data_IF_230190201830
#
_entry.id   IF_230190201830
#
_cell.length_a   1.000
_cell.length_b   1.000
_cell.length_c   1.000
_cell.angle_alpha   90.00
_cell.angle_beta   90.00
_cell.angle_gamma   90.00
#
_symmetry.space_group_name_H-M   'P 1'
#
loop_
_entity.id
_entity.type
_entity.pdbx_description
1 polymer ?
#
# COMPACT_ATOMS: atom_id res chain seq x y z
N UNK A 1 -14.47 -27.84 -51.56
CA UNK A 1 -14.12 -28.03 -53.40
C UNK A 1 -12.96 -27.21 -53.70
N UNK A 2 -11.66 -27.62 -54.46
CA UNK A 2 -10.87 -26.32 -54.72
C UNK A 2 -10.04 -25.64 -53.37
N UNK A 3 -8.79 -26.25 -53.24
CA UNK A 3 -7.80 -27.00 -54.16
C UNK A 3 -6.74 -25.75 -54.94
N UNK A 4 -5.59 -26.12 -54.63
CA UNK A 4 -4.41 -25.36 -55.82
C UNK A 4 -3.44 -24.58 -54.62
N UNK A 5 -2.44 -24.64 -54.03
CA UNK A 5 -1.33 -25.25 -54.78
C UNK A 5 -0.19 -24.61 -54.45
N UNK A 6 1.06 -25.45 -53.71
CA UNK A 6 2.50 -25.26 -54.49
C UNK A 6 3.04 -24.44 -54.60
N UNK A 7 3.95 -23.29 -53.87
CA UNK A 7 5.46 -23.37 -54.60
C UNK A 7 6.55 -23.12 -53.92
N UNK A 8 7.40 -24.13 -53.87
CA UNK A 8 8.25 -24.36 -53.34
C UNK A 8 9.73 -23.20 -54.38
N UNK A 9 10.07 -22.34 -53.59
CA UNK A 9 11.23 -21.82 -54.54
C UNK A 9 12.39 -22.26 -53.10
N UNK A 10 13.59 -22.63 -53.49
CA UNK A 10 14.78 -22.92 -52.93
C UNK A 10 15.86 -21.79 -53.45
N UNK A 11 16.75 -21.17 -52.72
CA UNK A 11 17.78 -20.42 -52.91
C UNK A 11 18.86 -20.57 -52.10
N UNK A 12 19.95 -20.80 -52.49
CA UNK A 12 21.03 -21.10 -51.50
C UNK A 12 21.98 -19.91 -50.86
N UNK A 13 23.17 -20.60 -50.68
CA UNK A 13 23.77 -19.10 -49.63
C UNK A 13 24.76 -18.48 -50.01
N UNK A 14 24.79 -17.26 -48.93
CA UNK A 14 25.87 -15.86 -49.25
C UNK A 14 26.50 -16.01 -47.97
N UNK A 15 27.85 -17.02 -47.87
CA UNK A 15 29.11 -16.52 -46.82
C UNK A 15 29.24 -15.17 -47.14
N UNK A 16 29.13 -14.28 -46.05
CA UNK A 16 29.78 -13.33 -46.17
C UNK A 16 30.91 -13.42 -44.30
N UNK A 17 32.04 -13.77 -44.27
CA UNK A 17 33.04 -13.58 -43.54
C UNK A 17 33.08 -12.24 -43.31
N UNK A 18 32.62 -11.54 -41.89
CA UNK A 18 33.22 -10.24 -41.41
C UNK A 18 33.43 -10.23 -40.13
N UNK A 19 34.95 -9.30 -40.25
CA UNK A 19 36.16 -9.43 -39.21
C UNK A 19 35.61 -9.55 -37.35
N UNK A 20 35.92 -9.70 -37.16
CA UNK A 20 36.31 -9.71 -35.08
C UNK A 20 36.80 -8.34 -35.08
N UNK A 21 35.59 -7.18 -34.41
CA UNK A 21 36.24 -6.53 -34.02
C UNK A 21 36.11 -6.56 -32.70
N UNK A 22 37.07 -6.69 -31.74
CA UNK A 22 36.88 -6.63 -30.03
C UNK A 22 36.04 -5.67 -29.38
N UNK A 23 35.10 -5.34 -28.89
CA UNK A 23 34.72 -3.98 -28.06
C UNK A 23 35.48 -4.52 -26.99
N UNK A 24 36.29 -3.41 -26.40
CA UNK A 24 36.68 -3.03 -25.12
C UNK A 24 36.02 -3.46 -24.49
N UNK A 25 36.31 -4.30 -23.11
CA UNK A 25 35.46 -4.26 -21.95
C UNK A 25 35.39 -2.91 -20.96
N UNK A 26 34.29 -2.17 -21.02
CA UNK A 26 33.67 -1.28 -20.09
C UNK A 26 32.88 -1.87 -19.26
N UNK A 27 33.63 -2.41 -18.14
CA UNK A 27 32.97 -2.79 -16.65
C UNK A 27 31.26 -2.33 -16.13
N UNK A 28 30.91 -2.36 -16.94
CA UNK A 28 29.27 -2.35 -16.16
C UNK A 28 29.00 -3.53 -15.35
N UNK A 29 29.53 -3.22 -13.87
CA UNK A 29 29.14 -4.12 -12.70
C UNK A 29 27.54 -4.28 -12.91
N UNK A 30 26.99 -5.12 -13.30
CA UNK A 30 25.61 -5.30 -13.19
C UNK A 30 25.29 -5.30 -11.43
N UNK A 31 24.43 -3.83 -10.93
CA UNK A 31 23.91 -3.37 -10.32
C UNK A 31 22.61 -4.49 -10.24
N UNK A 32 22.96 -5.52 -8.64
CA UNK A 32 22.05 -5.91 -8.15
C UNK A 32 20.79 -5.41 -7.87
N UNK A 33 19.69 -6.12 -8.27
CA UNK A 33 18.42 -5.10 -7.55
C UNK A 33 19.05 -5.14 -5.91
N UNK A 34 18.90 -4.09 -5.39
CA UNK A 34 18.70 -3.73 -4.16
C UNK A 34 17.29 -4.30 -3.46
N UNK A 35 17.38 -5.43 -3.40
CA UNK A 35 16.02 -5.94 -2.70
C UNK A 35 15.51 -5.18 -1.27
N UNK A 36 14.73 -4.36 -1.23
CA UNK A 36 14.68 -3.78 -0.43
C UNK A 36 14.25 -4.70 1.07
N UNK A 37 14.77 -4.71 1.89
CA UNK A 37 14.19 -6.54 2.78
C UNK A 37 13.07 -5.04 3.57
N UNK A 38 11.88 -5.61 3.26
CA UNK A 38 10.98 -5.71 4.33
C UNK A 38 11.07 -5.58 6.02
N UNK A 39 10.87 -4.38 6.52
CA UNK A 39 11.62 -3.92 7.72
C UNK A 39 10.46 -5.04 8.55
N UNK A 40 10.89 -5.76 9.26
CA UNK A 40 9.61 -6.44 10.38
C UNK A 40 9.24 -5.58 11.10
N UNK A 41 7.89 -5.43 11.04
CA UNK A 41 7.00 -4.65 11.54
C UNK A 41 6.51 -4.94 13.40
N UNK A 42 7.01 -3.96 13.89
CA UNK A 42 6.77 -4.86 15.41
C UNK A 42 5.55 -3.48 16.24
N UNK A 43 4.85 -4.03 17.27
CA UNK A 43 3.77 -3.11 17.88
C UNK A 43 4.92 -1.55 18.55
N UNK A 44 6.31 -1.72 18.50
CA UNK A 44 7.12 -0.77 19.44
C UNK A 44 7.35 0.61 17.99
N UNK A 45 7.75 -0.23 17.01
CA UNK A 45 7.67 0.33 15.60
C UNK A 45 6.41 1.56 14.72
N UNK A 46 5.30 1.12 15.59
CA UNK A 46 3.75 1.43 14.94
C UNK A 46 3.87 2.63 16.09
N UNK A 47 4.17 2.58 17.18
CA UNK A 47 4.14 3.66 18.89
C UNK A 47 4.85 4.23 18.74
N UNK A 48 6.25 4.48 17.70
CA UNK A 48 6.80 5.55 17.72
C UNK A 48 6.86 6.51 16.82
N UNK A 49 5.42 7.12 16.14
CA UNK A 49 4.87 7.64 15.21
C UNK A 49 3.45 7.93 15.58
N UNK A 50 2.91 9.41 15.12
CA UNK A 50 1.70 9.50 14.59
C UNK A 50 1.57 9.59 13.27
N UNK A 51 0.28 8.21 12.84
CA UNK A 51 0.10 8.35 11.41
C UNK A 51 -0.90 8.88 10.86
N UNK A 52 -0.34 9.87 10.03
CA UNK A 52 -1.62 10.53 9.30
C UNK A 52 -1.41 10.64 7.56
N UNK A 53 -2.87 10.13 7.27
CA UNK A 53 -3.59 9.52 6.22
C UNK A 53 -3.09 10.52 5.24
N UNK A 54 -2.59 10.21 4.08
CA UNK A 54 -1.88 10.61 3.00
C UNK A 54 -2.97 10.31 1.39
N UNK A 55 -3.06 8.99 1.52
CA UNK A 55 -3.98 8.20 0.43
C UNK A 55 -4.52 7.22 1.05
N UNK A 56 -5.91 7.22 0.53
CA UNK A 56 -6.87 5.80 0.48
C UNK A 56 -7.86 5.70 -0.77
N UNK A 57 -7.58 4.49 -1.09
CA UNK A 57 -7.84 4.01 -2.77
C UNK A 57 -8.84 2.62 -2.10
N UNK A 58 -9.79 2.52 -3.17
CA UNK A 58 -11.01 1.13 -3.15
C UNK A 58 -9.91 0.16 -3.66
N UNK A 59 -10.60 -1.05 -3.98
CA UNK A 59 -10.02 -2.18 -4.97
C UNK A 59 -9.69 -2.05 -6.00
N UNK A 60 -10.99 -1.12 -6.69
CA UNK A 60 -10.92 -0.24 -8.16
C UNK A 60 -9.87 0.86 -8.36
N UNK A 61 -8.73 1.10 -7.70
CA UNK A 61 -8.21 2.19 -7.57
C UNK A 61 -8.51 3.88 -7.79
N UNK A 62 -10.38 3.67 -6.91
CA UNK A 62 -10.78 5.27 -7.01
C UNK A 62 -10.49 5.37 -5.38
N UNK A 63 -10.17 6.77 -5.32
CA UNK A 63 -9.90 7.49 -3.94
C UNK A 63 -11.22 6.84 -3.42
N UNK A 64 -10.94 6.99 -2.23
CA UNK A 64 -11.86 6.96 -0.86
C UNK A 64 -12.33 7.89 -0.35
N UNK A 65 -12.97 9.20 -1.00
CA UNK A 65 -13.59 10.41 -0.48
C UNK A 65 -13.51 10.71 0.90
N UNK A 66 -14.91 9.77 1.27
CA UNK A 66 -15.42 9.57 2.63
C UNK A 66 -13.86 10.04 3.87
N UNK A 67 -13.05 9.47 3.45
CA UNK A 67 -11.58 9.43 4.23
C UNK A 67 -10.86 11.31 3.93
N UNK A 68 -11.39 11.60 3.40
CA UNK A 68 -10.77 13.09 3.10
C UNK A 68 -11.62 14.71 3.40
N UNK A 69 -12.64 14.30 3.97
CA UNK A 69 -13.41 15.53 4.69
C UNK A 69 -13.08 16.72 5.20
N UNK A 70 -11.97 16.41 6.22
CA UNK A 70 -10.78 17.76 6.75
C UNK A 70 -9.83 17.90 5.89
N UNK A 71 -9.28 18.42 5.09
CA UNK A 71 -8.27 18.59 4.26
C UNK A 71 -7.08 18.86 5.23
N UNK A 72 -7.31 20.19 5.56
CA UNK A 72 -6.31 20.39 6.93
C UNK A 72 -6.09 19.92 8.20
N UNK A 73 -7.09 18.73 8.48
CA UNK A 73 -6.51 18.07 9.74
C UNK A 73 -6.85 16.23 9.55
N UNK A 74 -6.22 16.03 8.79
CA UNK A 74 -6.30 14.30 8.34
C UNK A 74 -6.49 13.68 8.97
N UNK A 75 -7.59 12.36 8.73
CA UNK A 75 -7.09 11.13 9.71
C UNK A 75 -5.72 10.93 10.20
N UNK A 76 -6.19 10.53 12.11
CA UNK A 76 -4.61 10.00 12.30
C UNK A 76 -4.46 8.74 13.24
N UNK A 77 -3.64 7.68 12.47
CA UNK A 77 -3.58 6.34 13.72
C UNK A 77 -2.66 6.68 14.34
N UNK A 78 -3.13 6.41 16.53
CA UNK A 78 -1.86 6.39 17.23
C UNK A 78 -1.81 4.95 17.42
N UNK A 79 -0.71 4.13 17.33
CA UNK A 79 -0.61 2.50 18.78
C UNK A 79 0.05 3.14 20.11
N UNK A 80 -0.24 2.67 20.70
CA UNK A 80 -0.08 2.74 21.87
C UNK A 80 -0.36 1.17 22.78
N UNK A 81 0.46 0.55 23.57
CA UNK A 81 0.05 -0.20 24.28
C UNK A 81 -1.26 -1.63 23.84
N UNK A 82 -0.87 -1.84 22.78
CA UNK A 82 -2.54 -3.21 22.09
C UNK A 82 -3.37 -2.21 21.85
N UNK A 83 -3.08 -0.69 21.53
CA UNK A 83 -4.49 -0.21 21.07
C UNK A 83 -4.12 0.62 20.10
N UNK A 84 -5.00 0.75 19.30
CA UNK A 84 -4.84 1.55 18.06
C UNK A 84 -6.75 2.55 18.32
N UNK A 85 -5.72 4.32 18.65
CA UNK A 85 -6.64 4.84 18.13
C UNK A 85 -6.81 5.58 16.62
N UNK A 86 -8.01 6.20 16.74
CA UNK A 86 -8.17 7.34 15.84
C UNK A 86 -8.47 8.70 16.11
N UNK A 87 -7.66 9.41 15.48
CA UNK A 87 -7.77 10.50 15.82
C UNK A 87 -8.49 11.92 14.58
N UNK A 88 -8.72 12.69 14.57
CA UNK A 88 -9.28 13.72 14.10
C UNK A 88 -10.69 13.27 13.14
N UNK A 89 -11.23 12.17 13.67
CA UNK A 89 -13.21 11.80 13.06
C UNK A 89 -13.68 12.66 14.51
N UNK A 90 -14.85 12.20 13.74
CA UNK A 90 -15.83 13.06 14.93
C UNK A 90 -15.91 12.66 16.48
N UNK A 91 -15.84 11.43 16.08
CA UNK A 91 -16.13 10.37 17.37
C UNK A 91 -14.62 9.98 17.78
N UNK A 92 -14.63 9.59 19.12
CA UNK A 92 -13.50 8.94 19.32
C UNK A 92 -13.45 7.43 19.16
N UNK A 93 -12.62 7.02 18.03
CA UNK A 93 -12.62 5.90 18.03
C UNK A 93 -11.73 4.78 18.11
N UNK A 94 -11.21 3.57 18.27
CA UNK A 94 -10.16 2.61 19.20
C UNK A 94 -10.80 1.32 19.23
N UNK A 95 -9.86 0.68 18.80
CA UNK A 95 -9.86 -0.67 19.60
C UNK A 95 -8.53 -1.35 19.79
N UNK A 96 -8.39 -2.56 20.25
CA UNK A 96 -7.44 -3.36 20.36
C UNK A 96 -6.60 -4.03 19.24
N UNK A 97 -5.21 -3.97 18.84
CA UNK A 97 -4.67 -4.69 17.92
C UNK A 97 -3.46 -5.56 18.31
N UNK A 98 -2.98 -6.20 17.27
CA UNK A 98 -1.77 -7.49 17.74
C UNK A 98 -1.39 -7.28 16.25
N UNK A 99 0.09 -7.82 16.19
CA UNK A 99 0.54 -7.51 14.50
C UNK A 99 0.83 -9.03 14.80
N UNK A 100 0.37 -9.56 14.01
CA UNK A 100 0.90 -11.26 13.44
C UNK A 100 1.50 -11.21 12.36
N UNK A 101 2.80 -11.26 11.77
CA UNK A 101 3.83 -11.67 11.13
C UNK A 101 3.69 -10.51 9.95
N UNK A 102 3.18 -10.61 9.50
CA UNK A 102 2.58 -9.38 8.23
C UNK A 102 0.99 -8.87 8.24
N UNK A 103 0.52 -9.10 9.67
CA UNK A 103 -0.63 -8.38 9.90
C UNK A 103 -0.74 -7.84 10.81
N UNK A 104 -2.01 -6.62 10.83
CA UNK A 104 -2.10 -6.03 12.10
C UNK A 104 -3.51 -6.53 12.38
N UNK A 105 -3.91 -6.84 13.24
CA UNK A 105 -5.13 -7.53 13.37
C UNK A 105 -5.81 -6.60 14.51
N UNK A 106 -7.04 -6.68 13.83
CA UNK A 106 -7.84 -4.88 14.92
C UNK A 106 -9.26 -5.60 15.24
N UNK A 107 -9.09 -5.73 16.58
CA UNK A 107 -10.21 -5.96 17.22
C UNK A 107 -11.47 -5.30 17.22
N UNK A 108 -12.80 -5.62 17.93
CA UNK A 108 -14.01 -4.53 17.48
C UNK A 108 -13.39 -3.16 17.82
N UNK A 109 -13.85 -2.21 16.83
CA UNK A 109 -13.77 -1.11 17.11
C UNK A 109 -14.97 -0.65 17.80
N UNK A 110 -14.86 0.38 18.91
CA UNK A 110 -15.36 1.31 19.85
C UNK A 110 -15.41 2.53 18.92
N UNK A 111 -17.14 2.95 19.47
CA UNK A 111 -16.85 4.96 19.08
C UNK A 111 -17.72 5.35 19.92
N UNK A 112 -17.67 6.67 20.25
CA UNK A 112 -18.33 7.22 21.00
C UNK A 112 -19.51 7.26 19.96
N UNK A 113 -20.30 8.32 20.96
CA UNK A 113 -21.91 8.80 19.73
C UNK A 113 -22.47 9.65 20.09
N UNK A 114 -21.29 10.83 19.15
CA UNK A 114 -21.47 12.43 19.49
C UNK A 114 -22.67 12.71 18.21
N UNK A 115 -23.78 13.58 18.41
CA UNK A 115 -23.91 14.26 17.42
C UNK A 115 -22.64 14.84 16.43
N UNK A 116 -22.69 14.59 15.47
CA UNK A 116 -21.40 15.33 14.15
C UNK A 116 -21.99 16.61 13.87
N UNK A 117 -21.63 17.98 14.08
CA UNK A 117 -22.63 18.82 13.09
C UNK A 117 -22.14 18.63 11.53
N UNK A 118 -21.39 18.23 10.87
CA UNK A 118 -21.53 17.95 9.49
C UNK A 118 -21.59 16.62 9.11
N UNK A 119 -22.64 16.02 8.40
CA UNK A 119 -23.14 14.60 8.00
C UNK A 119 -21.71 14.30 7.72
N UNK A 120 -20.97 14.40 7.05
CA UNK A 120 -19.97 14.17 6.68
C UNK A 120 -18.75 13.74 6.80
N UNK A 121 -18.05 13.97 8.38
CA UNK A 121 -18.03 13.71 9.41
C UNK A 121 -18.74 12.34 10.01
N UNK A 122 -20.16 12.05 10.19
CA UNK A 122 -20.15 10.76 10.55
C UNK A 122 -20.15 9.26 9.18
N UNK A 123 -20.22 10.26 8.19
CA UNK A 123 -19.83 8.97 7.47
C UNK A 123 -18.40 8.58 7.05
N UNK A 124 -17.72 9.67 7.72
CA UNK A 124 -15.79 9.65 7.79
C UNK A 124 -15.87 8.27 9.25
N UNK A 125 -16.42 8.55 10.32
CA UNK A 125 -16.26 8.01 11.63
C UNK A 125 -16.59 5.96 10.70
N UNK A 126 -17.76 6.13 9.98
CA UNK A 126 -18.09 4.68 9.51
C UNK A 126 -17.19 4.32 8.89
N UNK A 127 -16.66 4.78 7.34
CA UNK A 127 -15.62 4.83 6.79
C UNK A 127 -13.97 4.14 7.01
N UNK A 128 -13.83 4.41 8.23
CA UNK A 128 -12.39 4.67 8.59
C UNK A 128 -12.50 3.19 9.37
N UNK A 129 -13.93 3.13 10.41
CA UNK A 129 -13.56 1.78 11.40
C UNK A 129 -14.06 0.86 10.62
N UNK A 130 -15.59 0.87 9.52
CA UNK A 130 -14.92 -0.26 8.78
C UNK A 130 -13.93 -1.08 8.11
N UNK A 131 -13.05 0.06 7.88
CA UNK A 131 -11.58 -0.69 6.98
C UNK A 131 -10.94 -1.09 8.36
N UNK A 132 -10.46 -0.22 9.11
CA UNK A 132 -9.81 -0.55 10.26
C UNK A 132 -9.63 -1.61 11.01
N UNK A 133 -10.88 -2.25 11.00
CA UNK A 133 -11.48 -3.40 12.09
C UNK A 133 -11.45 -4.71 11.28
N UNK A 134 -10.46 -5.90 11.64
CA UNK A 134 -10.27 -7.18 11.31
C UNK A 134 -9.10 -7.28 10.90
N UNK A 135 -8.39 -8.28 10.23
CA UNK A 135 -6.87 -8.39 9.89
C UNK A 135 -6.70 -7.45 8.08
N UNK A 136 -5.56 -6.83 8.79
CA UNK A 136 -4.98 -5.63 7.36
C UNK A 136 -3.42 -6.43 7.26
N UNK A 137 -3.41 -6.55 5.91
CA UNK A 137 -2.32 -6.50 5.33
C UNK A 137 -1.58 -5.13 5.84
N UNK A 138 0.00 -5.59 6.42
CA UNK A 138 0.57 -4.13 6.74
C UNK A 138 2.09 -4.46 6.00
N UNK A 139 2.14 -2.92 5.58
CA UNK A 139 3.49 -2.64 4.95
C UNK A 139 4.22 -1.60 5.39
N UNK A 140 5.51 -1.83 5.91
CA UNK A 140 6.10 -0.47 6.98
C UNK A 140 7.40 -0.35 5.99
N UNK A 141 8.02 0.87 5.98
CA UNK A 141 8.81 1.34 4.93
C UNK A 141 9.69 2.48 6.05
N UNK A 142 10.46 2.21 6.63
CA UNK A 142 11.14 3.58 7.44
C UNK A 142 12.18 4.15 6.94
N UNK A 143 11.62 4.48 5.81
CA UNK A 143 11.76 5.64 4.86
C UNK A 143 11.87 7.10 5.95
N UNK A 144 12.22 8.40 4.78
CA UNK A 144 11.78 9.50 6.29
C UNK A 144 11.64 10.52 4.95
N UNK A 145 9.96 10.44 5.20
CA UNK A 145 9.48 10.41 6.49
C UNK A 145 9.13 8.99 6.40
N UNK A 146 8.45 7.77 7.50
CA UNK A 146 8.87 6.64 7.79
C UNK A 146 7.04 6.15 6.70
N UNK A 147 6.38 5.10 6.00
CA UNK A 147 5.33 5.16 5.40
C UNK A 147 4.44 4.04 6.32
N UNK A 148 3.59 4.05 6.45
CA UNK A 148 2.89 2.90 7.09
C UNK A 148 1.61 2.50 5.90
N UNK A 149 1.19 1.60 5.45
CA UNK A 149 0.59 1.06 4.19
C UNK A 149 -0.53 0.16 4.90
N UNK A 150 -1.22 -0.19 5.10
CA UNK A 150 -2.75 -0.78 5.72
C UNK A 150 -3.62 -1.02 4.37
N UNK A 151 -3.43 -2.81 3.90
CA UNK A 151 -4.26 -3.27 2.78
C UNK A 151 -5.97 -4.03 3.51
N UNK A 152 -6.49 -3.65 3.25
CA UNK A 152 -7.68 -4.94 4.10
C UNK A 152 -7.68 -5.90 3.13
N UNK A 153 -8.86 -6.94 3.91
CA UNK A 153 -9.57 -7.95 3.21
C UNK A 153 -10.14 -7.67 1.40
N UNK A 154 -11.01 -6.19 1.96
CA UNK A 154 -11.97 -6.06 0.50
C UNK A 154 -10.91 -5.62 -0.21
N UNK A 155 -9.51 -5.54 -0.17
CA UNK A 155 -8.68 -4.91 -1.39
C UNK A 155 -8.38 -3.36 -1.39
N UNK A 156 -9.08 -2.48 -0.52
CA UNK A 156 -8.88 -1.09 -0.11
C UNK A 156 -7.74 -1.00 0.24
N UNK A 157 -7.32 0.11 0.34
CA UNK A 157 -5.21 0.27 0.47
C UNK A 157 -5.34 1.79 1.15
N UNK A 158 -4.78 1.61 2.52
CA UNK A 158 -4.67 3.28 3.11
C UNK A 158 -3.13 3.31 3.18
N UNK A 159 -2.97 4.26 2.94
CA UNK A 159 -1.29 5.14 3.12
C UNK A 159 -1.33 6.11 4.23
N UNK A 160 -0.19 6.02 5.19
CA UNK A 160 0.12 6.92 5.84
C UNK A 160 1.26 7.12 6.04
N UNK A 161 1.90 8.49 6.71
CA UNK A 161 3.22 9.11 6.84
C UNK A 161 3.10 9.08 7.96
N UNK A 162 4.05 8.90 8.76
CA UNK A 162 4.43 8.68 10.47
C UNK A 162 5.34 10.32 10.41
N UNK A 163 5.02 11.02 11.79
CA UNK A 163 5.35 12.26 12.14
C UNK A 163 5.79 12.15 13.48
#
# INVERSE_FOLDING_TARGET
>A
MKLRLLQMMCWLPMLVACSATTPSNGGETPTAPVVATAAVVDAGSLATHHWRLQRAMDREGRRIDALFVRADLPVQLDFNEGRLAVLNACNRIGGSFEIENDRLIVGAMISTKMACADPALTNLDRAISERLQGSLRIEFSADTPPRLRLLTEGGDTLEFIGE
#
